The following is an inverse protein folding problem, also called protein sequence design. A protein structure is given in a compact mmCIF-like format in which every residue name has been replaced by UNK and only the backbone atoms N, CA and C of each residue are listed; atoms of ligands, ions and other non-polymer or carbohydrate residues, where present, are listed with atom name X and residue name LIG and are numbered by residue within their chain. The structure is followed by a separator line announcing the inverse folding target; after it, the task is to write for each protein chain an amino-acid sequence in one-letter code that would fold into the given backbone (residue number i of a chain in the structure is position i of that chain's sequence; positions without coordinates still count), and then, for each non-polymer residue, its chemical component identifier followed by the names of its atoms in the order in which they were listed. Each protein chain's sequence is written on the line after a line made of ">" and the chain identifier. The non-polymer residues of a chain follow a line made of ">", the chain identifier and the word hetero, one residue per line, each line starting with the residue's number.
data_IF_478796079432
#
_entry.id   IF_478796079432
#
_cell.length_a   1.000
_cell.length_b   1.000
_cell.length_c   1.000
_cell.angle_alpha   90.00
_cell.angle_beta   90.00
_cell.angle_gamma   90.00
#
_symmetry.space_group_name_H-M   'P 1'
#
loop_
_entity.id
_entity.type
_entity.pdbx_description
1 polymer ?
#
# COMPACT_ATOMS: atom_id res chain seq x y z
N UNK A 1 -24.47 27.27 3.67
CA UNK A 1 -23.02 26.73 3.48
C UNK A 1 -23.26 25.58 2.05
N UNK A 2 -23.24 25.86 0.87
CA UNK A 2 -23.25 25.15 0.07
C UNK A 2 -22.64 24.01 0.24
N UNK A 3 -22.80 22.61 0.21
CA UNK A 3 -21.85 21.29 -0.11
C UNK A 3 -21.03 21.69 -1.25
N UNK A 4 -20.16 21.15 -0.98
CA UNK A 4 -18.92 20.71 -2.67
C UNK A 4 -19.94 19.13 -2.81
N UNK A 5 -19.85 19.34 -3.66
CA UNK A 5 -19.65 17.56 -4.88
C UNK A 5 -18.66 16.95 -4.98
N UNK A 6 -18.23 15.60 -4.82
CA UNK A 6 -17.32 14.61 -4.53
C UNK A 6 -16.12 15.06 -5.67
N UNK A 7 -16.41 15.44 -6.72
CA UNK A 7 -15.53 16.15 -7.90
C UNK A 7 -15.15 17.26 -7.55
N UNK A 8 -15.87 18.42 -7.19
CA UNK A 8 -15.20 19.63 -6.45
C UNK A 8 -14.18 19.97 -5.38
N UNK A 9 -14.87 18.25 -4.27
CA UNK A 9 -13.48 18.19 -3.63
C UNK A 9 -12.38 17.82 -3.59
N UNK A 10 -12.47 17.00 -4.07
CA UNK A 10 -11.38 16.29 -5.28
C UNK A 10 -9.94 17.22 -5.68
N UNK A 11 -11.09 18.64 -6.95
CA UNK A 11 -10.67 19.19 -7.34
C UNK A 11 -9.55 20.31 -6.72
N UNK A 12 -10.32 21.01 -5.67
CA UNK A 12 -9.68 21.60 -4.83
C UNK A 12 -8.52 21.02 -3.72
N UNK A 13 -8.83 19.98 -3.57
CA UNK A 13 -7.75 19.23 -2.84
C UNK A 13 -6.66 19.01 -3.21
N UNK A 14 -6.93 18.46 -4.27
CA UNK A 14 -5.47 17.86 -5.17
C UNK A 14 -4.64 19.61 -6.15
N UNK A 15 -5.60 20.38 -6.66
CA UNK A 15 -4.63 21.53 -6.71
C UNK A 15 -4.35 22.35 -5.77
N UNK A 16 -4.62 22.21 -4.22
CA UNK A 16 -3.78 22.76 -3.13
C UNK A 16 -2.67 22.20 -2.94
N UNK A 17 -2.98 20.63 -3.07
CA UNK A 17 -1.51 19.83 -2.45
C UNK A 17 -0.33 19.70 -3.94
N UNK A 18 -1.24 19.76 -5.30
CA UNK A 18 -0.15 19.61 -6.51
C UNK A 18 1.06 20.52 -6.12
N UNK A 19 1.67 21.96 -6.41
CA UNK A 19 2.49 22.75 -6.33
C UNK A 19 3.31 21.83 -4.87
N UNK A 20 3.19 21.76 -4.10
CA UNK A 20 3.76 21.06 -2.50
C UNK A 20 4.14 19.74 -3.28
N UNK A 21 3.47 18.66 -3.86
CA UNK A 21 4.03 17.53 -4.19
C UNK A 21 4.60 17.74 -5.30
N UNK A 22 4.92 18.10 -6.28
CA UNK A 22 5.71 19.11 -7.21
C UNK A 22 6.94 18.93 -7.22
N UNK A 23 7.32 19.58 -5.82
CA UNK A 23 8.75 20.13 -5.29
C UNK A 23 9.37 19.51 -5.21
N UNK A 24 8.69 17.99 -4.71
CA UNK A 24 9.54 16.33 -4.25
C UNK A 24 9.15 15.59 -5.65
N UNK A 25 8.95 15.60 -6.70
CA UNK A 25 8.95 15.17 -8.07
C UNK A 25 8.01 14.15 -8.22
N UNK A 26 6.66 14.43 -7.38
CA UNK A 26 5.72 13.37 -7.60
C UNK A 26 4.71 13.91 -8.45
N UNK A 27 3.95 13.64 -9.26
CA UNK A 27 3.20 13.73 -10.43
C UNK A 27 1.56 13.29 -9.95
N UNK A 28 0.93 14.42 -10.47
CA UNK A 28 -0.55 14.05 -10.09
C UNK A 28 -1.17 12.89 -11.16
N UNK A 29 -1.58 12.46 -10.83
CA UNK A 29 -2.39 11.40 -11.91
C UNK A 29 -3.91 11.09 -11.46
N UNK A 30 -4.76 11.10 -12.15
CA UNK A 30 -6.16 11.15 -12.35
C UNK A 30 -6.30 9.25 -12.80
N UNK A 31 -6.55 8.70 -11.91
CA UNK A 31 -7.05 7.28 -12.47
C UNK A 31 -8.14 6.85 -12.93
N UNK A 32 -8.80 6.62 -14.30
CA UNK A 32 -9.64 6.39 -14.68
C UNK A 32 -10.85 5.65 -14.07
N UNK A 33 -11.52 5.87 -12.61
CA UNK A 33 -12.65 5.28 -12.31
C UNK A 33 -11.79 4.78 -10.68
N UNK A 34 -10.56 4.73 -9.87
CA UNK A 34 -9.68 4.88 -9.04
C UNK A 34 -9.63 6.01 -8.18
N UNK A 35 -9.17 5.90 -6.83
CA UNK A 35 -8.97 7.12 -6.28
C UNK A 35 -7.18 8.19 -7.51
N UNK A 36 -8.10 9.06 -6.87
CA UNK A 36 -7.20 10.39 -7.34
C UNK A 36 -5.80 10.05 -6.53
N UNK A 37 -4.45 10.20 -6.95
CA UNK A 37 -2.98 10.45 -6.32
C UNK A 37 -2.03 11.07 -6.94
N UNK A 38 -0.87 11.06 -6.42
CA UNK A 38 0.36 11.59 -6.44
C UNK A 38 1.02 10.47 -6.65
N UNK A 39 1.98 10.36 -7.75
CA UNK A 39 2.53 9.12 -7.73
C UNK A 39 4.31 9.84 -8.09
N UNK A 40 5.04 9.30 -7.45
CA UNK A 40 6.68 9.49 -8.12
C UNK A 40 7.28 8.35 -8.20
N UNK A 41 7.95 8.31 -9.69
CA UNK A 41 8.87 7.63 -10.15
C UNK A 41 10.25 7.32 -9.15
N UNK A 42 10.75 5.85 -8.82
CA UNK A 42 11.69 5.65 -8.35
C UNK A 42 12.57 4.46 -9.09
N UNK A 43 13.47 4.02 -8.41
CA UNK A 43 14.54 3.06 -9.39
C UNK A 43 14.05 1.60 -8.92
N UNK A 44 13.40 1.34 -7.65
CA UNK A 44 12.79 0.08 -7.29
C UNK A 44 11.52 -0.30 -7.74
N UNK A 45 10.68 1.41 -8.35
CA UNK A 45 9.11 1.10 -8.41
C UNK A 45 8.91 2.42 -8.61
N UNK A 46 7.29 2.54 -7.33
CA UNK A 46 7.13 4.12 -7.24
C UNK A 46 6.60 4.26 -5.61
N UNK A 47 6.72 5.24 -5.18
CA UNK A 47 6.34 6.28 -4.38
C UNK A 47 4.32 6.60 -4.61
N UNK A 48 3.35 6.44 -4.00
CA UNK A 48 2.55 7.31 -4.09
C UNK A 48 1.74 7.45 -2.07
N UNK A 49 1.37 8.82 -3.13
CA UNK A 49 -0.51 9.52 -1.86
C UNK A 49 -1.90 8.69 -2.56
N UNK A 50 -2.14 8.85 -1.89
CA UNK A 50 -3.80 8.26 -2.76
C UNK A 50 -4.47 8.98 -1.86
N UNK A 51 -6.12 9.07 -2.75
CA UNK A 51 -6.71 9.97 -2.05
C UNK A 51 -8.24 9.52 -2.03
N UNK A 52 -9.02 8.94 -1.23
CA UNK A 52 -10.56 8.25 -1.08
C UNK A 52 -11.58 9.33 -0.86
N UNK A 53 -12.49 10.67 -1.98
CA UNK A 53 -13.41 10.99 -1.32
C UNK A 53 -14.94 10.27 -1.20
N UNK A 54 -15.33 10.59 -0.18
CA UNK A 54 -16.67 9.61 0.36
C UNK A 54 -17.83 10.30 0.30
N UNK A 55 -18.65 9.76 -0.38
CA UNK A 55 -20.09 10.24 -0.94
C UNK A 55 -20.90 11.26 0.28
N UNK A 56 -20.13 10.40 1.50
CA UNK A 56 -20.66 11.12 2.97
C UNK A 56 -19.76 12.35 3.49
N UNK A 57 -18.93 13.10 2.20
CA UNK A 57 -18.35 13.98 2.64
C UNK A 57 -17.08 13.81 3.34
N UNK A 58 -16.89 12.81 3.74
CA UNK A 58 -15.25 12.27 4.27
C UNK A 58 -14.36 11.85 3.14
N UNK A 59 -13.40 12.16 3.65
CA UNK A 59 -12.26 12.10 2.89
C UNK A 59 -10.49 11.58 3.52
N UNK A 60 -10.09 10.63 3.10
CA UNK A 60 -9.10 10.27 3.85
C UNK A 60 -7.72 10.19 2.68
N UNK A 61 -6.55 9.82 2.78
CA UNK A 61 -5.42 9.95 2.22
C UNK A 61 -4.28 8.56 2.78
N UNK A 62 -3.74 8.33 1.96
CA UNK A 62 -3.01 6.90 2.30
C UNK A 62 -1.20 7.36 1.44
N UNK A 63 -0.57 6.50 2.29
CA UNK A 63 0.68 6.81 1.53
C UNK A 63 1.39 5.54 1.31
N UNK A 64 2.40 5.09 0.44
CA UNK A 64 2.63 3.93 0.33
C UNK A 64 3.83 3.41 -0.68
N UNK A 65 4.46 2.38 -0.96
CA UNK A 65 5.31 1.94 -2.14
C UNK A 65 4.98 0.68 -2.64
N UNK A 66 5.40 0.78 -3.84
CA UNK A 66 5.08 -0.52 -5.10
C UNK A 66 6.35 -0.32 -5.44
N UNK A 67 7.31 -1.72 -5.07
CA UNK A 67 8.25 -2.32 -5.78
C UNK A 67 7.58 -2.89 -6.66
N UNK A 68 8.12 -2.89 -8.04
CA UNK A 68 7.85 -3.19 -9.09
C UNK A 68 7.62 -4.82 -9.39
N UNK A 69 9.31 -5.01 -8.60
CA UNK A 69 9.58 -6.50 -8.91
C UNK A 69 8.56 -7.61 -8.40
N UNK A 70 8.39 -6.99 -6.99
CA UNK A 70 7.84 -7.72 -6.10
C UNK A 70 6.35 -7.93 -6.55
N UNK A 71 5.62 -6.66 -7.04
CA UNK A 71 3.92 -6.53 -7.87
C UNK A 71 3.72 -7.48 -8.83
N UNK A 72 5.15 -7.13 -9.74
CA UNK A 72 4.85 -8.09 -10.63
C UNK A 72 4.33 -9.40 -11.12
N UNK A 73 5.86 -9.79 -9.81
CA UNK A 73 5.60 -11.03 -9.51
C UNK A 73 3.98 -11.75 -8.77
N UNK A 74 3.85 -10.79 -7.80
CA UNK A 74 2.53 -11.22 -7.44
C UNK A 74 1.59 -11.02 -8.59
N UNK A 75 1.36 -10.88 -9.26
CA UNK A 75 0.38 -10.57 -10.36
C UNK A 75 0.57 -11.97 -11.44
N UNK A 76 1.72 -11.99 -11.48
CA UNK A 76 2.17 -12.89 -12.43
C UNK A 76 1.85 -14.90 -11.73
N UNK A 77 1.14 -14.90 -10.85
CA UNK A 77 1.26 -15.79 -9.87
C UNK A 77 -0.19 -16.05 -9.93
N UNK A 78 -0.87 -15.13 -9.95
CA UNK A 78 -2.53 -14.83 -10.59
C UNK A 78 -3.43 -14.90 -8.85
N UNK A 79 -3.91 -13.74 -8.74
CA UNK A 79 -4.53 -13.44 -7.49
C UNK A 79 -5.88 -14.40 -7.66
N UNK A 80 -6.08 -14.83 -6.17
CA UNK A 80 -7.58 -15.24 -6.17
C UNK A 80 -8.31 -15.07 -6.33
N UNK A 81 -8.58 -13.73 -5.99
CA UNK A 81 -9.86 -12.68 -5.85
C UNK A 81 -10.10 -11.49 -6.65
N UNK A 82 -8.67 -11.45 -7.28
CA UNK A 82 -8.81 -9.85 -8.11
C UNK A 82 -7.86 -10.29 -9.71
N UNK A 83 -8.62 -10.25 -10.86
CA UNK A 83 -8.73 -10.48 -12.11
C UNK A 83 -7.52 -9.30 -12.13
N UNK A 84 -6.29 -9.64 -12.59
CA UNK A 84 -5.34 -8.66 -13.27
C UNK A 84 -5.15 -8.97 -14.52
N UNK A 85 -5.75 -9.56 -15.47
CA UNK A 85 -5.07 -9.65 -16.85
C UNK A 85 -4.93 -8.06 -17.51
N UNK A 86 -5.91 -7.10 -17.61
CA UNK A 86 -5.88 -5.94 -17.72
C UNK A 86 -4.67 -5.22 -16.95
N UNK A 87 -4.01 -5.68 -15.94
CA UNK A 87 -2.95 -4.88 -15.41
C UNK A 87 -1.53 -5.33 -16.26
N UNK A 88 -1.80 -6.70 -16.37
CA UNK A 88 -0.40 -7.38 -16.81
C UNK A 88 -0.57 -6.98 -18.47
N UNK A 89 -1.91 -7.00 -19.19
CA UNK A 89 -1.86 -6.56 -20.81
C UNK A 89 -1.39 -4.80 -21.15
N UNK A 90 -0.99 -3.84 -19.71
CA UNK A 90 -1.16 -3.16 -19.92
C UNK A 90 0.51 -2.27 -19.28
N UNK A 91 1.35 -3.48 -18.87
CA UNK A 91 2.55 -3.44 -18.25
C UNK A 91 2.52 -2.73 -16.90
N UNK A 92 0.66 -2.52 -15.97
CA UNK A 92 0.77 -2.31 -14.59
C UNK A 92 0.88 -3.23 -13.65
N UNK A 93 1.82 -2.79 -13.09
CA UNK A 93 1.80 -3.76 -11.81
C UNK A 93 1.97 -2.81 -10.64
N UNK A 94 1.19 -2.22 -10.71
CA UNK A 94 1.16 -1.15 -9.47
C UNK A 94 0.18 -1.39 -8.33
N UNK A 95 0.58 -2.09 -7.88
CA UNK A 95 0.26 -2.47 -6.26
C UNK A 95 0.69 -1.98 -4.88
N UNK A 96 0.34 -2.34 -3.86
CA UNK A 96 1.06 -1.90 -2.57
C UNK A 96 1.48 -2.99 -2.25
N UNK A 97 3.04 -2.60 -1.66
CA UNK A 97 4.01 -3.36 -1.67
C UNK A 97 4.14 -2.77 0.06
N UNK A 98 4.41 -1.86 0.18
CA UNK A 98 4.15 -1.39 1.83
C UNK A 98 3.31 -0.02 1.90
N UNK A 99 2.49 0.17 3.09
CA UNK A 99 1.42 0.94 3.24
C UNK A 99 1.77 1.44 5.00
N UNK A 100 1.74 2.59 5.16
CA UNK A 100 1.72 3.00 6.27
C UNK A 100 0.26 2.93 7.32
N UNK A 101 0.29 1.61 7.31
CA UNK A 101 -0.83 1.52 8.41
C UNK A 101 -0.95 1.89 9.44
N UNK A 102 0.12 2.44 9.52
CA UNK A 102 -0.15 3.34 11.36
C UNK A 102 -0.10 4.60 10.99
N UNK A 103 -1.10 4.79 10.62
CA UNK A 103 -2.62 6.38 10.43
C UNK A 103 -2.51 6.56 12.04
N UNK A 104 -1.47 7.12 12.44
CA UNK A 104 -1.69 8.35 13.18
C UNK A 104 -2.37 9.54 13.52
N UNK A 105 -2.74 9.75 12.12
CA UNK A 105 -4.03 10.53 12.08
C UNK A 105 -5.18 9.81 12.24
N UNK A 106 -5.56 9.60 13.24
CA UNK A 106 -6.28 8.90 13.64
C UNK A 106 -7.63 8.66 13.03
N UNK A 107 -8.16 7.40 13.34
CA UNK A 107 -9.74 6.79 12.38
C UNK A 107 -10.40 7.79 12.94
N UNK A 108 -10.56 8.87 13.71
CA UNK A 108 -11.50 10.15 13.34
C UNK A 108 -11.21 11.20 12.86
N UNK A 109 -9.78 11.33 12.50
CA UNK A 109 -8.78 12.32 11.64
C UNK A 109 -8.93 11.68 10.39
N UNK A 110 -8.83 10.96 9.88
CA UNK A 110 -8.79 10.19 8.67
C UNK A 110 -10.52 10.63 7.96
N UNK A 111 -11.42 11.02 8.80
CA UNK A 111 -12.81 11.37 7.87
C UNK A 111 -12.75 13.02 8.09
N UNK A 112 -11.91 13.76 7.50
CA UNK A 112 -12.26 15.16 7.84
C UNK A 112 -13.30 15.47 6.83
N UNK A 113 -14.18 16.55 7.19
CA UNK A 113 -14.87 16.83 6.02
C UNK A 113 -15.00 17.79 5.26
N UNK A 114 -14.24 17.18 3.89
CA UNK A 114 -14.15 17.60 2.53
C UNK A 114 -15.34 18.97 2.36
N UNK A 115 -16.38 18.64 2.57
CA UNK A 115 -17.29 18.62 2.12
C UNK A 115 -17.77 20.73 2.06
N UNK A 116 -17.16 21.53 2.05
CA UNK A 116 -16.68 23.05 2.06
C UNK A 116 -15.24 22.79 1.79
N UNK A 117 -15.18 24.29 1.02
CA UNK A 117 -14.05 24.91 0.69
C UNK A 117 -12.83 24.48 1.71
N UNK A 118 -13.23 25.63 2.98
CA UNK A 118 -12.20 25.49 4.24
C UNK A 118 -12.19 23.51 5.26
N UNK A 119 -12.94 23.43 4.57
CA UNK A 119 -12.38 21.70 5.36
C UNK A 119 -11.65 20.86 4.18
N UNK A 120 -11.92 21.30 2.75
CA UNK A 120 -11.01 20.94 2.02
C UNK A 120 -9.42 21.18 2.16
N UNK A 121 -8.94 22.91 2.24
CA UNK A 121 -8.33 23.04 2.68
C UNK A 121 -7.51 22.62 4.09
N UNK A 122 -8.43 22.74 5.13
CA UNK A 122 -7.89 22.30 6.20
C UNK A 122 -7.51 20.65 6.02
N UNK A 123 -8.02 19.92 5.06
CA UNK A 123 -7.56 18.62 4.50
C UNK A 123 -6.06 18.53 3.80
N UNK A 124 -5.92 19.39 3.16
CA UNK A 124 -4.84 19.64 2.45
C UNK A 124 -3.22 19.64 3.62
N UNK A 125 -3.56 20.88 4.47
CA UNK A 125 -2.57 21.24 5.29
C UNK A 125 -2.48 19.91 6.17
N UNK A 126 -3.62 19.36 6.47
CA UNK A 126 -3.23 18.05 7.30
C UNK A 126 -2.22 17.11 6.71
N UNK A 127 -2.82 16.61 5.13
CA UNK A 127 -1.64 15.73 4.28
C UNK A 127 -0.07 16.24 4.25
N UNK A 128 0.19 17.56 3.88
CA UNK A 128 1.24 18.67 4.51
C UNK A 128 2.28 18.02 5.49
N UNK A 129 1.16 18.32 6.95
CA UNK A 129 1.58 18.29 8.14
C UNK A 129 2.18 16.81 8.24
N UNK A 130 1.35 16.10 7.75
CA UNK A 130 1.54 14.59 8.37
C UNK A 130 2.85 14.29 7.04
N UNK A 131 3.10 14.82 6.07
CA UNK A 131 4.19 14.52 4.96
C UNK A 131 5.26 15.19 5.65
N UNK A 132 5.77 16.16 6.32
CA UNK A 132 6.56 17.24 6.94
C UNK A 132 7.19 16.23 8.35
N UNK A 133 6.09 15.75 9.14
CA UNK A 133 6.17 15.11 10.23
C UNK A 133 6.47 13.85 10.36
N UNK A 134 6.20 12.88 9.14
CA UNK A 134 6.51 11.48 9.18
C UNK A 134 6.51 11.05 7.89
N UNK A 135 5.94 11.59 7.11
CA UNK A 135 5.20 10.54 5.82
C UNK A 135 6.97 10.79 4.62
N UNK A 136 7.56 11.47 4.79
CA UNK A 136 8.96 11.89 3.87
C UNK A 136 9.97 10.55 5.22
N UNK A 137 10.34 10.19 6.13
CA UNK A 137 10.73 9.39 7.17
C UNK A 137 10.62 8.08 6.51
N UNK A 138 9.56 8.19 6.41
CA UNK A 138 8.27 6.59 6.06
C UNK A 138 8.90 6.32 4.81
N UNK A 139 8.49 6.71 3.82
CA UNK A 139 9.00 6.71 2.66
C UNK A 139 11.08 6.37 2.17
N UNK A 140 11.39 7.23 3.08
CA UNK A 140 12.98 6.92 2.85
C UNK A 140 13.15 5.61 3.37
N UNK A 141 12.63 5.53 4.96
CA UNK A 141 12.96 4.03 5.41
C UNK A 141 12.73 2.87 4.80
N UNK A 142 11.83 3.34 4.25
CA UNK A 142 11.01 1.87 3.26
C UNK A 142 11.21 2.10 1.79
N UNK A 143 12.21 2.69 1.61
CA UNK A 143 12.96 2.39 -0.03
C UNK A 143 14.05 1.48 -0.16
N UNK A 144 14.31 0.84 0.82
CA UNK A 144 15.55 -0.47 1.27
C UNK A 144 14.48 -1.34 1.12
N UNK A 145 14.51 -2.70 0.37
CA UNK A 145 13.93 -4.13 1.10
C UNK A 145 14.59 -4.77 2.62
N UNK A 146 15.80 -4.18 3.06
CA UNK A 146 16.13 -4.62 3.90
C UNK A 146 15.28 -4.00 5.50
N UNK A 147 15.30 -2.88 4.67
CA UNK A 147 14.57 -1.94 6.33
C UNK A 147 13.12 -2.69 6.14
N UNK A 148 12.52 -2.65 5.01
CA UNK A 148 10.97 -3.72 5.51
C UNK A 148 11.50 -4.67 6.06
N UNK A 149 12.40 -5.88 5.73
CA UNK A 149 12.29 -6.87 6.39
C UNK A 149 12.70 -7.03 7.81
N UNK A 150 13.82 -6.24 8.47
CA UNK A 150 13.78 -5.98 9.40
C UNK A 150 13.10 -5.64 10.53
N UNK A 151 11.75 -4.72 9.94
CA UNK A 151 10.62 -4.33 10.30
C UNK A 151 9.60 -5.85 10.42
N UNK A 152 9.75 -6.47 9.46
CA UNK A 152 8.77 -7.64 9.59
C UNK A 152 9.40 -8.96 10.25
N UNK A 153 10.20 -8.58 10.26
CA UNK A 153 11.22 -9.58 11.87
C UNK A 153 10.75 -8.63 13.26
N UNK A 154 10.56 -7.79 13.34
CA UNK A 154 10.31 -6.84 14.58
C UNK A 154 8.57 -7.47 15.04
N UNK A 155 8.14 -7.51 13.62
CA UNK A 155 6.77 -7.40 14.03
C UNK A 155 6.25 -9.11 14.08
N UNK A 156 6.89 -10.18 13.76
CA UNK A 156 7.08 -11.55 14.25
C UNK A 156 7.21 -11.84 15.58
N UNK A 157 8.52 -10.90 16.00
CA UNK A 157 9.30 -11.29 16.89
C UNK A 157 8.43 -10.47 18.38
N UNK A 158 6.89 -9.47 18.05
CA UNK A 158 5.99 -9.00 19.19
C UNK A 158 4.77 -9.77 18.60
N UNK A 159 4.13 -11.10 18.12
CA UNK A 159 3.11 -11.60 17.75
C UNK A 159 2.30 -10.63 16.66
N UNK A 160 2.87 -9.73 16.31
CA UNK A 160 2.42 -8.89 15.37
C UNK A 160 2.49 -9.41 13.58
N UNK A 161 1.16 -9.48 12.89
CA UNK A 161 0.81 -9.57 11.45
C UNK A 161 2.04 -8.87 10.49
N UNK A 162 2.27 -8.89 9.92
CA UNK A 162 3.06 -8.35 8.61
C UNK A 162 2.18 -6.76 7.72
N UNK A 163 0.94 -7.73 8.50
CA UNK A 163 -0.49 -6.30 7.03
C UNK A 163 0.28 -4.80 8.18
N UNK A 164 0.52 -5.30 9.51
CA UNK A 164 0.72 -3.49 9.75
C UNK A 164 1.89 -2.73 8.68
N UNK A 165 2.39 -3.63 7.93
CA UNK A 165 3.48 -2.66 7.00
C UNK A 165 2.94 -3.02 5.50
N UNK A 166 3.06 -4.47 5.44
CA UNK A 166 2.58 -4.77 3.91
C UNK A 166 1.13 -4.72 3.16
N UNK A 167 1.05 -4.61 2.35
CA UNK A 167 -0.34 -4.31 1.51
C UNK A 167 -0.77 -6.00 1.23
N UNK A 168 -2.44 -6.09 0.75
CA UNK A 168 -2.99 -7.44 0.64
C UNK A 168 -4.13 -7.37 1.62
N UNK A 169 -4.02 -8.70 1.34
CA UNK A 169 -5.25 -9.42 2.10
C UNK A 169 -4.65 -10.33 2.65
N UNK A 170 -4.85 -11.79 2.49
CA UNK A 170 -3.93 -12.97 2.83
C UNK A 170 -2.27 -12.89 1.93
N UNK A 171 -2.36 -12.29 1.10
CA UNK A 171 -1.34 -12.32 0.06
C UNK A 171 -0.31 -11.65 0.53
N UNK A 172 -0.76 -10.43 1.62
CA UNK A 172 0.83 -9.76 2.72
C UNK A 172 1.42 -10.51 2.97
N UNK A 173 1.27 -11.57 3.11
CA UNK A 173 2.33 -12.97 3.80
C UNK A 173 3.34 -13.37 2.41
N UNK A 174 2.77 -13.64 0.93
CA UNK A 174 3.49 -14.05 0.12
C UNK A 174 4.48 -12.67 -0.17
N UNK A 175 3.82 -11.60 -0.13
CA UNK A 175 4.77 -10.31 -0.13
C UNK A 175 6.09 -10.40 0.59
N UNK A 176 6.06 -10.37 2.06
CA UNK A 176 6.85 -11.13 3.52
C UNK A 176 8.22 -11.89 3.33
N UNK A 177 7.30 -13.16 2.08
CA UNK A 177 8.11 -14.34 1.94
C UNK A 177 8.89 -13.79 0.67
N UNK A 178 8.21 -13.39 -0.31
CA UNK A 178 9.05 -12.40 -1.21
C UNK A 178 9.88 -11.63 -0.65
N UNK A 179 10.16 -10.72 -0.15
CA UNK A 179 10.86 -9.32 1.01
C UNK A 179 11.95 -10.38 1.45
N UNK A 180 11.78 -11.50 1.91
CA UNK A 180 12.87 -12.04 2.95
C UNK A 180 13.49 -12.75 1.72
N UNK A 181 12.89 -13.19 0.73
CA UNK A 181 14.04 -14.41 -0.71
C UNK A 181 14.57 -13.02 -1.19
N UNK A 182 14.57 -12.02 -1.40
CA UNK A 182 14.87 -11.01 -2.64
C UNK A 182 16.16 -10.44 -1.21
N UNK A 183 15.98 -10.75 0.01
CA UNK A 183 17.26 -10.13 0.53
C UNK A 183 18.00 -11.60 1.17
N UNK A 184 17.95 -12.49 0.76
CA UNK A 184 18.75 -13.60 1.25
C UNK A 184 18.74 -13.68 2.80
N UNK A 185 17.80 -13.59 3.41
CA UNK A 185 17.00 -14.23 4.89
C UNK A 185 17.81 -15.16 5.21
N UNK A 186 18.51 -15.59 6.10
CA UNK A 186 18.76 -16.96 7.05
C UNK A 186 17.87 -17.73 7.12
N UNK A 187 16.87 -16.67 7.25
CA UNK A 187 15.34 -17.57 8.03
C UNK A 187 14.57 -17.90 7.31
N UNK A 188 14.67 -17.68 6.02
CA UNK A 188 13.19 -17.87 4.93
C UNK A 188 12.85 -18.82 5.50
N UNK A 189 13.57 -20.38 5.69
CA UNK A 189 12.09 -21.24 5.88
C UNK A 189 12.03 -21.65 7.37
N UNK A 190 12.34 -20.84 8.13
CA UNK A 190 11.64 -20.56 9.09
C UNK A 190 10.38 -19.77 9.25
N UNK A 191 10.46 -18.92 8.13
CA UNK A 191 9.00 -18.11 8.00
C UNK A 191 7.99 -18.38 6.59
N UNK A 192 8.72 -19.47 5.91
CA UNK A 192 7.82 -20.20 5.15
C UNK A 192 6.88 -21.03 6.41
N UNK A 193 7.25 -22.58 7.09
CA UNK A 193 6.73 -22.91 7.82
C UNK A 193 5.77 -22.00 9.03
N UNK A 194 6.31 -20.81 9.25
CA UNK A 194 5.12 -19.95 10.03
C UNK A 194 3.74 -19.56 8.92
N UNK A 195 3.84 -19.11 8.03
CA UNK A 195 3.23 -19.17 7.10
C UNK A 195 2.30 -20.34 6.67
N UNK A 196 3.06 -21.52 6.98
CA UNK A 196 2.46 -22.63 6.46
C UNK A 196 1.23 -23.33 7.38
N UNK A 197 2.00 -22.89 8.70
CA UNK A 197 0.80 -23.37 9.69
C UNK A 197 -0.29 -21.85 9.68
N UNK A 198 -0.05 -20.80 9.06
CA UNK A 198 -1.79 -20.02 9.03
C UNK A 198 -2.53 -20.28 7.89
N UNK A 199 -2.00 -20.60 6.70
CA UNK A 199 -2.40 -21.14 5.05
C UNK A 199 -3.35 -22.03 5.10
N UNK A 200 -2.68 -23.48 5.92
CA UNK A 200 -3.31 -24.81 6.24
C UNK A 200 -4.01 -25.10 7.03
N UNK A 201 -3.95 -24.31 8.22
CA UNK A 201 -4.75 -23.90 9.42
C UNK A 201 -6.17 -23.62 9.35
N UNK A 202 -7.24 -24.60 9.20
CA UNK A 202 -8.45 -24.41 8.83
C UNK A 202 -9.28 -22.92 9.53
N UNK A 203 -8.90 -22.65 11.06
CA UNK A 203 -9.75 -21.48 11.79
C UNK A 203 -9.17 -20.28 10.78
N UNK A 204 -8.01 -20.23 9.84
CA UNK A 204 -8.08 -18.56 9.79
C UNK A 204 -8.83 -19.20 8.01
N UNK A 205 -9.46 -20.13 7.72
CA UNK A 205 -10.40 -19.57 6.16
C UNK A 205 -9.69 -19.26 4.83
N UNK A 206 -8.32 -19.77 4.79
CA UNK A 206 -7.32 -19.44 3.13
C UNK A 206 -7.93 -20.72 2.60
N UNK A 207 -8.31 -21.49 2.40
CA UNK A 207 -8.65 -22.50 1.40
C UNK A 207 -8.22 -21.99 -0.26
N UNK A 208 -9.21 -20.98 -0.23
CA UNK A 208 -9.51 -20.19 -1.76
C UNK A 208 -7.62 -19.66 -2.35
N UNK A 209 -7.09 -19.59 -1.54
CA UNK A 209 -5.38 -18.91 -1.16
C UNK A 209 -4.74 -19.69 -1.43
N UNK A 210 -4.81 -21.16 -1.42
CA UNK A 210 -4.09 -22.56 -0.93
C UNK A 210 -3.33 -22.37 -2.49
N UNK A 211 -4.62 -22.40 -3.82
CA UNK A 211 -3.54 -22.52 -5.06
C UNK A 211 -2.49 -21.72 -5.08
N UNK A 212 -2.84 -20.14 -4.85
CA UNK A 212 -1.68 -18.87 -5.55
C UNK A 212 -0.72 -19.27 -4.52
N UNK A 213 -0.57 -19.84 -3.08
CA UNK A 213 0.13 -19.83 -2.07
C UNK A 213 0.87 -20.97 -2.48
N UNK A 214 0.79 -22.20 -3.13
CA UNK A 214 1.54 -23.50 -3.49
C UNK A 214 2.48 -22.83 -4.79
N UNK A 215 1.62 -21.92 -5.81
CA UNK A 215 2.39 -21.57 -6.83
C UNK A 215 3.48 -21.01 -6.63
N UNK A 216 3.29 -19.71 -5.16
CA UNK A 216 4.13 -18.75 -5.30
C UNK A 216 5.43 -19.76 -4.21
N UNK A 217 5.13 -20.99 -3.44
CA UNK A 217 6.29 -21.56 -2.95
C UNK A 217 7.30 -22.42 -4.06
N UNK A 218 6.54 -22.73 -5.31
CA UNK A 218 6.85 -23.12 -6.68
C UNK A 218 8.17 -22.50 -6.88
N UNK A 219 7.40 -21.57 -7.72
CA UNK A 219 8.65 -20.58 -8.61
C UNK A 219 9.16 -19.66 -7.59
N UNK A 220 9.21 -19.67 -6.18
CA UNK A 220 10.80 -19.26 -5.02
C UNK A 220 11.33 -20.52 -4.65
N UNK A 221 11.13 -21.63 -4.90
CA UNK A 221 12.05 -23.06 -4.62
C UNK A 221 11.43 -23.14 -3.04
N UNK A 222 10.30 -23.10 -2.63
CA UNK A 222 10.34 -22.89 -0.84
C UNK A 222 9.39 -24.79 -0.88
N UNK A 223 9.67 -25.82 -1.99
CA UNK A 223 9.29 -27.18 -2.02
C UNK A 223 9.90 -28.14 -2.25
#
# INVERSE_FOLDING_TARGET
>A
MERLSINEQETIVLDLLNPYFQDFGFKRQLHQGMSSCFIAKTDFGVAFVMFHFISAGQTCFSLGLSYADIEKFMVSIGNPQVDFSNRILNDDYSGCTVYDSQQTVSYEHSKQSTSTTKGAERFAQIVIDYMETRGWAFLERYSRLPNILNELNTLHATGQYWRKLLGGQADHFLRGLRIANLCNDPQILAKVTYVDNIFYDPQYNLHNWLPYYEKFKKENNFI
#
